data_IF_136034790797
#
_entry.id   IF_136034790797
#
_cell.length_a   1.000
_cell.length_b   1.000
_cell.length_c   1.000
_cell.angle_alpha   90.00
_cell.angle_beta   90.00
_cell.angle_gamma   90.00
#
_symmetry.space_group_name_H-M   'P 1'
#
loop_
_entity.id
_entity.type
_entity.pdbx_description
1 polymer ?
#
# COMPACT_ATOMS: atom_id res chain seq x y z
N UNK A 1 22.67 -12.52 21.27
CA UNK A 1 22.72 -10.37 21.88
C UNK A 1 21.93 -10.15 22.51
N UNK A 2 22.36 -9.39 23.43
CA UNK A 2 21.50 -8.51 24.67
C UNK A 2 20.39 -8.17 23.50
N UNK A 3 19.46 -7.83 24.58
CA UNK A 3 18.16 -7.50 23.80
C UNK A 3 18.13 -5.49 23.77
N UNK A 4 18.90 -5.18 24.07
CA UNK A 4 19.63 -3.51 24.39
C UNK A 4 19.61 -3.00 23.19
N UNK A 5 20.70 -4.23 22.57
CA UNK A 5 21.20 -3.76 21.25
C UNK A 5 21.17 -4.19 20.19
N UNK A 6 19.72 -4.90 20.22
CA UNK A 6 18.85 -5.08 19.21
C UNK A 6 17.78 -4.32 19.06
N UNK A 7 17.49 -3.66 20.43
CA UNK A 7 16.46 -2.43 20.41
C UNK A 7 16.91 -0.90 19.65
N UNK A 8 18.20 -0.25 19.99
CA UNK A 8 19.05 0.42 19.76
C UNK A 8 19.59 0.01 18.21
N UNK A 9 19.54 -0.92 17.71
CA UNK A 9 19.68 -1.36 16.24
C UNK A 9 18.28 -1.14 15.35
N UNK A 10 17.22 -1.52 16.01
CA UNK A 10 16.16 -1.44 15.57
C UNK A 10 15.57 0.14 15.58
N UNK A 11 16.16 1.05 16.55
CA UNK A 11 16.27 2.58 16.64
C UNK A 11 17.01 3.05 15.57
N UNK A 12 18.05 2.78 15.30
CA UNK A 12 18.60 3.28 14.21
C UNK A 12 17.94 3.15 12.93
N UNK A 13 18.29 1.55 12.64
CA UNK A 13 17.02 1.22 11.44
C UNK A 13 15.94 2.38 11.05
N UNK A 14 15.38 2.43 12.01
CA UNK A 14 13.72 3.24 12.17
C UNK A 14 14.12 4.52 11.65
N UNK A 15 15.39 5.52 12.61
CA UNK A 15 15.40 6.73 12.63
C UNK A 15 15.93 6.95 11.47
N UNK A 16 16.90 6.04 10.25
CA UNK A 16 17.20 6.20 9.15
C UNK A 16 15.94 6.13 8.31
N UNK A 17 15.09 5.21 8.16
CA UNK A 17 13.88 5.15 7.84
C UNK A 17 12.84 5.78 7.75
N UNK A 18 12.73 7.06 8.87
CA UNK A 18 12.00 7.87 9.25
C UNK A 18 11.26 8.63 8.16
N UNK A 19 11.95 9.88 7.56
CA UNK A 19 12.00 10.42 6.24
C UNK A 19 10.61 9.92 5.35
N UNK A 20 11.38 8.02 5.29
CA UNK A 20 10.50 7.36 4.00
C UNK A 20 9.19 7.35 4.58
N UNK A 21 9.45 6.77 5.59
CA UNK A 21 7.61 6.92 6.34
C UNK A 21 6.91 7.59 6.85
N UNK A 22 7.46 8.85 7.49
CA UNK A 22 6.68 10.20 7.22
C UNK A 22 5.92 10.50 6.05
N UNK A 23 7.16 10.54 4.36
CA UNK A 23 6.16 10.56 3.32
C UNK A 23 4.99 9.46 3.16
N UNK A 24 4.95 8.61 3.08
CA UNK A 24 3.90 7.56 3.33
C UNK A 24 3.27 8.13 3.96
N UNK A 25 2.83 8.50 5.65
CA UNK A 25 2.23 9.04 6.03
C UNK A 25 1.75 10.30 5.63
N UNK A 26 2.22 11.61 5.39
CA UNK A 26 1.43 12.30 4.65
C UNK A 26 0.97 11.85 3.44
N UNK A 27 1.07 10.90 2.19
CA UNK A 27 0.91 10.61 1.03
C UNK A 27 -0.81 9.96 1.62
N UNK A 28 -0.90 9.38 2.48
CA UNK A 28 -1.70 8.51 2.82
C UNK A 28 -3.24 9.30 3.81
N UNK A 29 -2.47 10.26 4.07
CA UNK A 29 -3.63 11.57 5.02
C UNK A 29 -4.03 12.49 3.60
N UNK A 30 -3.26 12.72 2.40
CA UNK A 30 -3.59 13.84 1.43
C UNK A 30 -4.45 12.65 0.70
N UNK A 31 -4.24 11.28 0.28
CA UNK A 31 -5.22 10.71 -0.18
C UNK A 31 -6.98 10.49 0.67
N UNK A 32 -6.78 10.65 2.12
CA UNK A 32 -8.09 10.98 2.75
C UNK A 32 -8.36 12.01 2.31
N UNK A 33 -7.96 13.49 2.17
CA UNK A 33 -8.03 14.69 2.10
C UNK A 33 -9.30 14.52 0.61
N UNK A 34 -8.45 14.11 0.09
CA UNK A 34 -9.21 13.66 -1.89
C UNK A 34 -9.90 12.89 -1.53
N UNK A 35 -10.34 11.74 -1.05
CA UNK A 35 -11.20 10.83 -0.82
C UNK A 35 -12.76 10.95 -1.52
N UNK A 36 -13.21 12.33 -1.29
CA UNK A 36 -14.43 12.85 -1.48
C UNK A 36 -14.23 13.63 -2.94
N UNK A 37 -13.19 13.85 -3.73
CA UNK A 37 -13.21 13.73 -5.08
C UNK A 37 -13.11 12.39 -6.26
N UNK A 38 -12.51 11.80 -5.49
CA UNK A 38 -11.91 10.82 -6.32
C UNK A 38 -12.02 9.41 -5.27
N UNK A 39 -13.03 8.48 -4.71
CA UNK A 39 -13.47 7.69 -3.97
C UNK A 39 -12.38 6.60 -4.35
N UNK A 40 -13.01 5.93 -5.54
CA UNK A 40 -12.01 4.47 -6.18
C UNK A 40 -10.58 4.86 -6.22
N UNK A 41 -9.97 5.80 -6.63
CA UNK A 41 -8.51 5.68 -6.56
C UNK A 41 -8.37 6.07 -5.30
N UNK A 42 -8.62 6.92 -4.41
CA UNK A 42 -8.37 7.33 -3.05
C UNK A 42 -7.88 6.27 -2.16
N UNK A 43 -9.35 5.10 -2.81
CA UNK A 43 -9.28 3.74 -2.05
C UNK A 43 -8.13 2.96 -1.90
N UNK A 44 -7.33 2.06 -2.86
CA UNK A 44 -6.31 1.24 -3.58
C UNK A 44 -5.48 2.76 -3.37
N UNK A 45 -5.10 3.74 -3.35
CA UNK A 45 -3.81 4.58 -3.05
C UNK A 45 -3.55 4.87 -1.23
N UNK A 46 -4.71 4.76 -0.54
CA UNK A 46 -4.79 4.60 0.70
C UNK A 46 -4.15 3.09 1.37
N UNK A 47 -4.59 2.19 0.53
CA UNK A 47 -4.58 0.79 0.93
C UNK A 47 -3.11 0.14 0.33
N UNK A 48 -2.39 0.77 -0.59
CA UNK A 48 -1.27 0.82 -1.08
C UNK A 48 0.13 2.04 -0.31
N UNK A 49 -0.27 2.78 0.29
CA UNK A 49 0.57 3.92 1.18
C UNK A 49 0.57 2.91 2.67
N UNK A 50 -0.62 2.77 3.35
CA UNK A 50 -0.85 1.43 4.42
C UNK A 50 0.12 0.04 4.31
N UNK A 51 0.08 -0.33 3.21
CA UNK A 51 0.65 -2.00 2.82
C UNK A 51 2.35 -1.25 3.04
N UNK A 52 3.02 -0.23 2.17
CA UNK A 52 3.93 0.14 1.89
C UNK A 52 4.53 0.40 3.40
N UNK A 53 3.78 1.08 4.38
CA UNK A 53 4.19 1.44 5.79
C UNK A 53 4.31 -0.17 6.28
N UNK A 54 3.34 -0.89 6.15
CA UNK A 54 3.30 -1.83 6.88
C UNK A 54 4.69 -3.04 6.26
N UNK A 55 5.23 -2.99 5.08
CA UNK A 55 6.12 -3.63 4.40
C UNK A 55 6.86 -2.88 5.09
N UNK A 56 7.96 -1.52 4.97
CA UNK A 56 8.94 -1.15 5.59
C UNK A 56 9.15 -1.43 6.76
N UNK A 57 7.78 -1.63 8.11
CA UNK A 57 8.26 -2.23 9.45
C UNK A 57 8.71 -3.56 9.29
N UNK A 58 8.61 -4.02 8.24
CA UNK A 58 8.74 -5.40 8.33
C UNK A 58 10.13 -5.67 7.72
N UNK A 59 10.05 -4.97 7.01
CA UNK A 59 12.07 -5.00 6.42
C UNK A 59 12.81 -4.75 8.07
N UNK A 60 12.15 -3.78 8.06
CA UNK A 60 13.25 -3.01 9.51
C UNK A 60 13.50 -3.95 10.58
N UNK A 61 11.80 -4.51 10.99
CA UNK A 61 11.86 -5.66 11.67
C UNK A 61 12.59 -7.29 11.71
N UNK A 62 12.93 -7.31 10.26
CA UNK A 62 13.96 -8.66 9.82
C UNK A 62 14.95 -8.06 9.54
N UNK A 63 15.53 -7.09 9.41
CA UNK A 63 16.71 -6.66 9.49
C UNK A 63 17.50 -7.03 10.44
N UNK A 64 16.70 -6.46 11.25
CA UNK A 64 16.79 -6.36 13.18
C UNK A 64 17.15 -7.85 14.02
N UNK A 65 15.89 -8.18 13.35
CA UNK A 65 15.06 -9.21 14.46
C UNK A 65 15.68 -10.45 13.86
N UNK A 66 14.87 -10.79 12.40
CA UNK A 66 14.58 -11.99 11.88
C UNK A 66 16.01 -12.41 11.11
N UNK A 67 16.83 -11.67 10.47
CA UNK A 67 18.15 -12.10 10.12
C UNK A 67 18.82 -12.24 11.57
N UNK A 68 18.81 -11.72 12.67
CA UNK A 68 19.96 -12.79 14.03
C UNK A 68 18.91 -13.95 14.63
N UNK A 69 17.98 -13.96 14.46
CA UNK A 69 17.41 -15.14 14.96
C UNK A 69 16.79 -16.51 13.85
N UNK A 70 16.50 -15.97 12.96
CA UNK A 70 16.55 -17.28 12.25
C UNK A 70 17.29 -18.11 11.55
N UNK A 71 18.28 -16.53 11.19
CA UNK A 71 19.37 -17.90 10.67
C UNK A 71 20.40 -18.10 10.98
N UNK A 72 20.31 -17.77 12.31
CA UNK A 72 21.37 -18.17 13.66
C UNK A 72 21.78 -20.02 13.78
N UNK A 73 20.49 -20.89 13.16
CA UNK A 73 20.56 -22.07 13.09
C UNK A 73 20.55 -22.53 11.70
N UNK A 74 20.77 -21.76 10.77
CA UNK A 74 20.66 -22.29 9.31
C UNK A 74 21.60 -22.68 8.63
N UNK A 75 21.81 -23.63 8.14
CA UNK A 75 23.07 -24.01 7.22
C UNK A 75 23.49 -23.77 6.53
N UNK A 76 23.02 -22.83 5.47
CA UNK A 76 23.31 -21.87 4.67
C UNK A 76 22.57 -20.41 4.81
N UNK A 77 23.27 -19.43 5.13
CA UNK A 77 22.13 -17.68 5.95
C UNK A 77 22.20 -17.49 4.88
N UNK A 78 23.04 -17.45 3.47
CA UNK A 78 22.99 -16.45 2.84
C UNK A 78 21.85 -17.12 1.62
N UNK A 79 22.51 -18.28 1.22
CA UNK A 79 21.09 -18.87 0.54
C UNK A 79 19.55 -18.53 1.16
N UNK A 80 19.15 -18.60 2.28
CA UNK A 80 18.02 -18.51 3.03
C UNK A 80 17.70 -16.99 3.32
N UNK A 81 18.44 -15.70 3.47
CA UNK A 81 18.40 -14.44 3.50
C UNK A 81 17.99 -14.30 1.61
N UNK A 82 18.49 -14.67 1.07
CA UNK A 82 18.45 -14.58 -0.31
C UNK A 82 16.32 -14.65 -0.74
N UNK A 83 16.36 -15.97 -0.08
CA UNK A 83 14.81 -16.53 -0.21
C UNK A 83 13.77 -15.72 0.28
N UNK A 84 14.06 -14.90 1.61
CA UNK A 84 13.83 -14.51 2.22
C UNK A 84 13.29 -12.39 1.97
N UNK A 85 15.00 -12.14 1.28
CA UNK A 85 14.88 -11.17 0.14
C UNK A 85 13.95 -11.37 -0.68
N UNK A 86 13.61 -12.34 -1.49
CA UNK A 86 12.99 -12.37 -2.75
C UNK A 86 11.24 -12.52 -2.20
N UNK A 87 11.01 -12.94 -0.82
CA UNK A 87 9.70 -12.75 -0.46
C UNK A 87 9.33 -11.81 0.03
N UNK A 88 9.85 -10.48 0.72
CA UNK A 88 9.69 -9.53 0.75
C UNK A 88 9.90 -8.61 -0.55
N UNK A 89 10.50 -8.83 -1.49
CA UNK A 89 10.72 -8.10 -2.75
C UNK A 89 9.27 -8.24 -3.62
N UNK A 90 8.64 -9.63 -3.47
CA UNK A 90 7.40 -9.78 -4.06
C UNK A 90 6.38 -9.26 -3.04
N UNK A 91 6.12 -9.45 -2.03
CA UNK A 91 5.45 -7.86 -0.21
C UNK A 91 5.58 -6.84 -1.10
N UNK A 92 6.50 -5.98 -1.42
CA UNK A 92 6.40 -4.84 -1.94
C UNK A 92 5.88 -4.68 -3.36
N UNK A 93 6.34 -5.85 -4.18
CA UNK A 93 5.81 -5.75 -5.31
C UNK A 93 4.46 -5.42 -4.97
N UNK A 94 3.21 -6.27 -4.25
CA UNK A 94 2.05 -5.87 -3.93
C UNK A 94 1.09 -4.52 -3.90
N UNK A 95 2.15 -3.76 -3.47
CA UNK A 95 2.36 -2.20 -3.20
C UNK A 95 1.83 -1.69 -4.10
N UNK A 96 3.14 -1.63 -5.03
CA UNK A 96 2.93 -0.96 -6.56
C UNK A 96 1.76 -1.71 -7.25
N UNK A 97 1.18 -2.08 -6.84
CA UNK A 97 0.42 -3.19 -8.33
C UNK A 97 -1.25 -2.40 -7.22
N UNK A 98 -1.38 -2.15 -6.30
CA UNK A 98 -2.35 -1.20 -5.69
C UNK A 98 -1.65 0.05 -5.97
N UNK A 99 -0.80 0.68 -6.02
CA UNK A 99 -0.78 2.32 -6.18
C UNK A 99 -1.04 2.55 -7.86
N UNK A 100 -0.65 0.89 -8.80
CA UNK A 100 -1.03 1.39 -10.76
C UNK A 100 -2.56 0.79 -10.49
N UNK A 101 -3.05 0.33 -9.52
CA UNK A 101 -4.56 0.02 -9.48
C UNK A 101 -5.55 1.46 -9.02
N UNK A 102 -4.66 2.01 -8.00
CA UNK A 102 -5.13 3.53 -7.86
C UNK A 102 -5.38 4.47 -8.57
N UNK A 103 -4.17 4.50 -9.86
CA UNK A 103 -3.84 5.27 -11.48
C UNK A 103 -4.94 4.64 -11.95
N UNK A 104 -5.13 3.90 -12.29
CA UNK A 104 -6.14 3.43 -13.44
C UNK A 104 -7.48 3.21 -12.60
N UNK A 105 -8.06 3.23 -11.45
CA UNK A 105 -9.26 3.62 -10.82
C UNK A 105 -9.43 5.00 -11.18
N UNK A 106 -8.57 5.96 -11.24
CA UNK A 106 -8.76 7.22 -11.19
C UNK A 106 -8.51 7.66 -12.77
N UNK A 107 -8.38 7.16 -13.93
CA UNK A 107 -8.97 6.96 -15.59
C UNK A 107 -10.11 6.35 -15.69
N UNK A 108 -10.62 5.53 -14.99
CA UNK A 108 -12.71 5.47 -15.17
C UNK A 108 -13.20 6.84 -14.66
N UNK A 109 -14.26 7.60 -15.69
CA UNK A 109 -14.74 7.83 -14.77
C UNK A 109 -16.06 7.68 -14.23
N UNK A 110 -16.07 8.37 -12.77
CA UNK A 110 -16.88 8.09 -11.84
C UNK A 110 -18.13 8.73 -12.02
N UNK A 111 -18.93 8.39 -13.20
CA UNK A 111 -20.61 7.98 -13.38
C UNK A 111 -21.12 8.07 -12.44
N UNK A 112 -21.62 9.25 -11.41
CA UNK A 112 -23.03 8.86 -10.68
C UNK A 112 -24.15 8.05 -11.75
N UNK A 113 -24.69 7.09 -10.71
CA UNK A 113 -25.76 5.95 -11.58
C UNK A 113 -26.94 6.58 -12.17
N UNK A 114 -27.82 7.70 -11.39
CA UNK A 114 -28.14 9.04 -11.74
C UNK A 114 -28.16 9.20 -12.89
N UNK A 115 -26.83 9.07 -13.71
CA UNK A 115 -27.01 9.80 -15.11
C UNK A 115 -27.02 8.84 -16.31
N UNK A 116 -28.41 8.05 -16.09
CA UNK A 116 -28.38 6.84 -17.08
C UNK A 116 -30.07 7.23 -16.85
N UNK A 117 -30.89 7.32 -15.74
CA UNK A 117 -31.91 7.80 -15.28
C UNK A 117 -33.05 8.70 -16.00
N UNK A 118 -32.04 9.23 -16.47
CA UNK A 118 -32.85 11.12 -16.97
C UNK A 118 -33.25 10.63 -18.67
N UNK A 119 -33.18 9.65 -19.49
CA UNK A 119 -32.94 9.11 -20.60
C UNK A 119 -34.09 8.61 -21.25
N UNK A 120 -34.83 7.72 -20.77
CA UNK A 120 -35.74 6.77 -20.88
C UNK A 120 -37.07 6.92 -20.93
N UNK A 121 -37.79 8.61 -20.78
CA UNK A 121 -39.09 9.05 -20.52
C UNK A 121 -39.74 10.26 -21.78
N UNK A 122 -38.73 10.26 -22.60
CA UNK A 122 -38.90 11.22 -23.73
C UNK A 122 -39.70 10.43 -25.00
N UNK A 123 -39.28 9.05 -25.07
CA UNK A 123 -39.88 8.68 -26.28
C UNK A 123 -41.31 7.66 -26.15
N UNK A 124 -42.02 8.09 -25.68
CA UNK A 124 -43.88 8.15 -25.15
C UNK A 124 -44.31 8.71 -26.22
N UNK A 125 -45.21 8.16 -27.32
CA UNK A 125 -46.19 9.19 -28.06
C UNK A 125 -47.35 9.62 -27.33
N UNK A 126 -48.14 10.84 -27.50
CA UNK A 126 -48.90 11.21 -27.30
C UNK A 126 -50.34 10.48 -27.55
N UNK A 127 -51.12 10.36 -26.89
CA UNK A 127 -52.38 9.31 -26.68
C UNK A 127 -52.85 9.82 -27.84
N UNK A 128 -53.33 9.11 -29.18
CA UNK A 128 -54.17 9.58 -29.89
C UNK A 128 -56.02 9.65 -29.54
N UNK A 129 -56.22 11.04 -29.67
CA UNK A 129 -57.45 11.78 -28.95
C UNK A 129 -58.28 10.68 -30.33
#
# INVERSE_FOLDING_TARGET
MPIDVLFAHFREMLGRNLPALLVLVICALVTLVQWRRHPPAARWAFVGFVWFIITYLVIIAWSTIGRHIILAGAEDPEAEEQLYAMALSCIEGLGYLLLLGAVNAARTPDRPSHFYDDHTDEDSPPPAS
#
